data_IF_150794738415
#
_entry.id   IF_150794738415
#
_cell.length_a   1.000
_cell.length_b   1.000
_cell.length_c   1.000
_cell.angle_alpha   90.00
_cell.angle_beta   90.00
_cell.angle_gamma   90.00
#
_symmetry.space_group_name_H-M   'P 1'
#
loop_
_entity.id
_entity.type
_entity.pdbx_description
1 polymer ?
#
# COMPACT_ATOMS: atom_id res chain seq x y z
N UNK A 1 -3.23 15.28 20.18
CA UNK A 1 -4.55 14.44 18.81
C UNK A 1 -4.08 14.65 17.72
N UNK A 2 -3.73 12.96 17.28
CA UNK A 2 -3.85 12.11 16.49
C UNK A 2 -3.45 12.82 14.94
N UNK A 3 -2.05 12.79 15.12
CA UNK A 3 -1.47 12.51 13.72
C UNK A 3 -1.46 11.05 13.07
N UNK A 4 -1.50 10.17 13.34
CA UNK A 4 -1.81 8.91 12.66
C UNK A 4 -2.83 8.94 12.48
N UNK A 5 -3.92 9.26 12.66
CA UNK A 5 -5.72 9.14 12.35
C UNK A 5 -6.09 9.89 11.07
N UNK A 6 -5.22 11.03 10.65
CA UNK A 6 -5.03 11.42 9.09
C UNK A 6 -4.50 10.56 8.12
N UNK A 7 -3.15 10.18 8.92
CA UNK A 7 -2.21 9.27 7.46
C UNK A 7 -3.18 8.16 7.08
N UNK A 8 -3.97 7.66 8.05
CA UNK A 8 -4.68 6.65 7.80
C UNK A 8 -6.19 6.34 7.38
N UNK A 9 -6.60 7.88 7.31
CA UNK A 9 -7.82 8.38 6.76
C UNK A 9 -8.54 6.92 5.38
N UNK A 10 -9.51 6.55 5.63
CA UNK A 10 -9.71 6.39 3.66
C UNK A 10 -9.34 4.95 3.58
N UNK A 11 -8.19 4.51 4.38
CA UNK A 11 -7.67 3.28 3.75
C UNK A 11 -8.65 1.99 3.67
N UNK A 12 -8.26 1.24 2.89
CA UNK A 12 -9.05 -0.12 2.57
C UNK A 12 -9.06 -1.09 3.75
N UNK A 13 -7.87 -1.45 4.23
CA UNK A 13 -7.26 -2.25 5.48
C UNK A 13 -7.74 -1.60 6.55
N UNK A 14 -8.64 -2.20 7.64
CA UNK A 14 -9.19 -1.66 9.10
C UNK A 14 -8.76 -2.17 10.04
N UNK A 15 -8.68 -2.10 11.08
CA UNK A 15 -8.60 -2.35 12.19
C UNK A 15 -7.20 -2.24 12.66
N UNK A 16 -6.55 -3.23 13.12
CA UNK A 16 -4.99 -3.29 13.60
C UNK A 16 -4.32 -3.47 12.48
N UNK A 17 -4.33 -4.52 11.27
CA UNK A 17 -3.90 -3.93 10.41
C UNK A 17 -3.37 -2.76 9.66
N UNK A 18 -4.41 -1.77 9.84
CA UNK A 18 -4.56 -0.88 9.44
C UNK A 18 -3.41 -0.04 10.31
N UNK A 19 -2.85 -0.22 11.47
CA UNK A 19 -1.92 0.41 12.01
C UNK A 19 -0.78 0.26 11.24
N UNK A 20 -0.96 -1.01 11.40
CA UNK A 20 0.69 -1.90 11.24
C UNK A 20 1.28 -1.64 9.55
N UNK A 21 0.23 -1.75 8.64
CA UNK A 21 0.29 -0.86 7.52
C UNK A 21 0.70 0.60 7.27
N UNK A 22 -0.03 1.28 8.32
CA UNK A 22 0.77 2.91 8.21
C UNK A 22 2.23 2.70 8.66
N UNK A 23 2.68 1.69 9.56
CA UNK A 23 3.90 2.08 10.31
C UNK A 23 4.99 1.43 9.32
N UNK A 24 4.47 0.41 8.62
CA UNK A 24 4.90 -0.37 7.29
C UNK A 24 5.68 0.94 6.14
N UNK A 25 4.58 1.44 5.70
CA UNK A 25 4.22 2.59 4.39
C UNK A 25 5.29 3.57 5.42
N UNK A 26 5.47 3.93 6.48
CA UNK A 26 6.31 5.40 7.03
C UNK A 26 7.12 4.85 7.00
N UNK A 27 7.83 3.51 7.43
CA UNK A 27 9.21 3.21 7.57
C UNK A 27 9.76 3.02 6.55
N UNK A 28 8.95 2.20 5.04
CA UNK A 28 9.65 1.84 3.65
C UNK A 28 9.54 3.66 3.08
N UNK A 29 8.92 4.50 3.15
CA UNK A 29 9.07 5.52 2.52
C UNK A 29 10.31 6.86 3.59
N UNK A 30 10.48 6.17 4.54
CA UNK A 30 11.38 6.73 4.99
C UNK A 30 12.77 6.06 4.75
N UNK A 31 12.83 4.74 4.50
CA UNK A 31 14.23 4.18 3.83
C UNK A 31 14.44 3.55 5.09
N UNK A 32 13.65 3.33 6.52
CA UNK A 32 14.10 2.29 7.27
C UNK A 32 13.68 0.78 7.50
N UNK A 33 14.25 0.09 5.90
CA UNK A 33 14.19 -0.97 5.39
C UNK A 33 13.99 -2.31 6.86
N UNK A 34 14.63 -2.20 7.35
CA UNK A 34 14.83 -3.41 8.59
C UNK A 34 13.48 -3.25 9.49
N UNK A 35 12.93 -1.70 9.93
CA UNK A 35 11.98 -1.78 10.57
C UNK A 35 10.76 -1.78 9.73
N UNK A 36 10.50 -1.80 8.30
CA UNK A 36 9.43 -1.98 7.88
C UNK A 36 9.04 -3.50 7.24
N UNK A 37 10.57 -4.25 7.46
CA UNK A 37 10.48 -5.36 6.74
C UNK A 37 10.09 -6.43 8.55
N UNK A 38 9.88 -5.95 9.33
CA UNK A 38 9.72 -6.27 10.49
C UNK A 38 7.86 -6.55 10.87
N UNK A 39 7.73 -5.10 10.44
CA UNK A 39 5.56 -4.73 10.43
C UNK A 39 5.67 -5.74 9.17
N UNK A 40 6.27 -5.86 7.89
CA UNK A 40 5.50 -6.40 6.72
C UNK A 40 4.92 -8.41 7.38
N UNK A 41 6.06 -8.53 8.36
CA UNK A 41 6.23 -9.92 9.18
C UNK A 41 5.48 -9.82 9.77
N UNK A 42 4.83 -8.91 10.98
CA UNK A 42 3.31 -8.70 11.69
C UNK A 42 2.49 -8.87 10.52
N UNK A 43 2.17 -8.15 9.42
CA UNK A 43 1.17 -8.04 8.61
C UNK A 43 0.85 -9.34 7.99
N UNK A 44 2.33 -10.34 7.75
CA UNK A 44 1.52 -11.30 7.49
C UNK A 44 0.71 -12.21 8.42
N UNK A 45 0.55 -12.55 9.45
CA UNK A 45 -0.13 -13.26 10.96
C UNK A 45 -1.43 -12.07 11.05
N UNK A 46 -1.91 -11.08 10.08
CA UNK A 46 -3.11 -10.62 10.39
C UNK A 46 -3.82 -10.94 9.53
N UNK A 47 -5.20 -10.73 9.95
CA UNK A 47 -6.11 -10.96 9.83
C UNK A 47 -6.72 -10.15 8.32
N UNK A 48 -6.55 -10.33 7.07
CA UNK A 48 -6.89 -9.40 5.94
C UNK A 48 -8.52 -9.61 5.15
N UNK A 49 -9.30 -10.89 5.92
CA UNK A 49 -10.35 -11.38 5.11
C UNK A 49 -10.15 -12.63 4.29
N UNK A 50 -10.10 -12.63 3.26
CA UNK A 50 -9.82 -13.67 2.22
C UNK A 50 -8.36 -13.82 2.09
N UNK A 51 -8.07 -15.32 1.72
CA UNK A 51 -6.48 -15.97 2.14
C UNK A 51 -6.24 -15.69 0.53
N UNK A 52 -6.58 -15.25 -0.68
CA UNK A 52 -6.28 -15.35 -1.56
C UNK A 52 -5.90 -13.53 -1.84
N UNK A 53 -6.78 -12.74 -1.58
CA UNK A 53 -6.69 -11.64 -1.36
C UNK A 53 -5.47 -10.93 -0.52
N UNK A 54 -5.54 -11.29 0.37
CA UNK A 54 -4.39 -10.98 1.68
C UNK A 54 -2.73 -11.86 1.01
N UNK A 55 -2.83 -12.72 0.05
CA UNK A 55 -1.62 -12.95 -0.58
C UNK A 55 -1.11 -11.92 -1.63
N UNK A 56 -2.52 -11.63 -2.02
CA UNK A 56 -2.09 -10.68 -3.70
C UNK A 56 -2.14 -9.02 -2.67
N UNK A 57 -2.47 -8.91 -1.62
CA UNK A 57 -2.05 -7.42 -0.68
C UNK A 57 -0.74 -7.57 0.06
N UNK A 58 0.02 -8.79 0.06
CA UNK A 58 1.08 -9.16 1.13
C UNK A 58 2.33 -8.88 -0.11
N UNK A 59 1.96 -9.80 -1.67
CA UNK A 59 3.45 -9.59 -2.53
C UNK A 59 3.34 -8.14 -3.17
N UNK A 60 2.38 -7.35 -2.91
CA UNK A 60 2.08 -5.72 -3.52
C UNK A 60 3.11 -4.81 -2.38
N UNK A 61 2.85 -5.26 -0.96
CA UNK A 61 3.41 -4.79 -0.11
C UNK A 61 5.20 -4.83 -0.10
N UNK A 62 5.36 -6.19 -0.49
CA UNK A 62 7.02 -7.16 -1.29
C UNK A 62 7.61 -6.26 -2.10
N UNK A 63 6.93 -5.86 -3.04
CA UNK A 63 7.22 -5.52 -4.23
C UNK A 63 7.55 -4.15 -4.07
N UNK A 64 6.54 -2.97 -3.40
CA UNK A 64 6.53 -1.25 -3.01
C UNK A 64 7.96 -1.78 -2.41
N UNK A 65 8.47 -2.07 -1.29
CA UNK A 65 9.50 -2.23 -0.48
C UNK A 65 10.44 -2.62 -1.33
N UNK A 66 10.58 -3.67 -2.15
CA UNK A 66 11.77 -3.86 -3.05
C UNK A 66 12.09 -2.93 -3.60
N UNK A 67 11.04 -2.20 -4.31
CA UNK A 67 11.16 -1.05 -5.20
C UNK A 67 11.51 0.76 -4.53
N UNK A 68 11.16 0.39 -3.65
CA UNK A 68 11.82 1.97 -2.72
C UNK A 68 12.96 1.49 -2.13
N UNK A 69 13.90 -0.10 -2.41
CA UNK A 69 14.83 0.17 -1.28
C UNK A 69 15.56 -0.07 -2.95
N UNK A 70 15.50 -0.53 -4.11
CA UNK A 70 16.35 -0.63 -5.20
C UNK A 70 16.54 0.44 -6.07
N UNK A 71 15.55 1.56 -6.17
CA UNK A 71 15.29 2.75 -6.86
C UNK A 71 15.60 2.68 -8.04
N UNK A 72 15.11 1.57 -8.64
CA UNK A 72 15.14 1.16 -10.28
C UNK A 72 14.53 2.22 -11.09
N UNK A 73 14.51 2.74 -11.89
CA UNK A 73 13.77 3.93 -12.04
C UNK A 73 12.54 3.43 -13.07
N UNK A 74 12.31 1.83 -13.73
CA UNK A 74 11.76 1.02 -14.37
C UNK A 74 10.52 0.59 -13.41
N UNK A 75 10.34 0.58 -12.10
CA UNK A 75 9.63 0.20 -11.37
C UNK A 75 8.43 1.44 -11.29
N UNK A 76 7.04 1.36 -10.90
CA UNK A 76 6.23 1.75 -10.77
C UNK A 76 6.70 2.77 -9.86
N UNK A 77 7.14 2.14 -8.64
CA UNK A 77 6.79 3.28 -7.77
C UNK A 77 8.32 4.45 -7.78
N UNK A 78 9.22 3.92 -8.29
CA UNK A 78 10.27 5.28 -9.09
C UNK A 78 10.20 5.56 -10.03
N UNK A 79 9.34 5.44 -10.80
CA UNK A 79 8.68 6.31 -12.32
C UNK A 79 7.98 7.08 -12.23
N UNK A 80 6.52 7.08 -11.46
CA UNK A 80 5.72 8.00 -11.44
C UNK A 80 6.08 9.20 -10.59
N UNK A 81 5.59 10.18 -10.81
CA UNK A 81 5.52 11.65 -10.39
C UNK A 81 4.30 11.74 -8.96
N UNK A 82 4.31 11.52 -8.00
CA UNK A 82 3.83 11.64 -6.53
C UNK A 82 3.22 13.00 -6.28
N UNK A 83 2.84 14.27 -7.40
CA UNK A 83 1.95 14.78 -7.00
C UNK A 83 0.10 14.40 -6.98
N UNK A 84 -0.29 15.24 -5.95
CA UNK A 84 -1.51 15.00 -5.47
C UNK A 84 -2.52 14.68 -6.75
N UNK A 85 -2.56 15.31 -7.67
CA UNK A 85 -3.62 14.76 -9.01
C UNK A 85 -3.46 13.75 -9.75
N UNK A 86 -1.99 13.44 -9.83
CA UNK A 86 -1.56 12.12 -10.41
C UNK A 86 -1.55 11.18 -9.56
N UNK A 87 -1.40 11.15 -7.78
CA UNK A 87 -1.69 10.17 -7.40
C UNK A 87 -3.40 9.71 -7.12
N UNK A 88 -4.05 10.93 -7.46
CA UNK A 88 -5.95 10.41 -6.96
C UNK A 88 -5.84 9.72 -8.65
N UNK A 89 -5.36 10.42 -9.80
CA UNK A 89 -5.43 9.31 -11.35
C UNK A 89 -5.36 7.97 -11.25
N UNK A 90 -3.77 7.88 -10.59
CA UNK A 90 -3.66 6.33 -10.41
C UNK A 90 -4.42 5.95 -9.20
N UNK A 91 -5.20 6.32 -8.66
CA UNK A 91 -5.33 5.47 -7.47
C UNK A 91 -6.79 5.33 -7.68
N UNK A 92 -7.41 5.84 -8.94
CA UNK A 92 -9.07 5.28 -9.50
C UNK A 92 -9.12 4.60 -10.43
N UNK A 93 -7.90 4.74 -11.45
CA UNK A 93 -7.23 3.48 -12.22
C UNK A 93 -7.49 2.14 -11.37
N UNK A 94 -6.40 2.22 -10.22
CA UNK A 94 -6.27 1.00 -9.32
C UNK A 94 -7.71 0.71 -8.76
N UNK A 95 -8.45 1.32 -8.56
CA UNK A 95 -9.87 1.15 -8.30
C UNK A 95 -10.80 0.63 -9.04
N UNK A 96 -10.92 1.17 -10.42
CA UNK A 96 -11.67 1.10 -11.84
C UNK A 96 -11.15 -0.28 -11.90
N UNK A 97 -9.73 -1.12 -12.22
CA UNK A 97 -9.08 -2.05 -12.13
C UNK A 97 -10.05 -3.21 -11.17
N UNK A 98 -10.26 -2.84 -10.24
CA UNK A 98 -11.20 -4.15 -9.14
C UNK A 98 -12.50 -4.19 -9.34
N UNK A 99 -12.79 -3.52 -10.61
CA UNK A 99 -14.21 -3.70 -11.24
C UNK A 99 -14.29 -4.41 -11.68
N UNK A 100 -13.50 -5.25 -12.60
CA UNK A 100 -13.14 -5.61 -13.78
C UNK A 100 -13.71 -7.07 -13.75
N UNK A 101 -14.85 -7.79 -13.90
CA UNK A 101 -15.28 -8.89 -13.95
C UNK A 101 -14.07 -10.37 -13.99
N UNK A 102 -13.14 -10.02 -14.54
CA UNK A 102 -12.34 -11.03 -15.26
C UNK A 102 -10.78 -10.92 -14.13
N UNK A 103 -11.17 -10.58 -12.73
CA UNK A 103 -10.23 -10.52 -11.61
C UNK A 103 -10.68 -11.76 -10.31
N UNK A 104 -9.55 -12.14 -9.95
CA UNK A 104 -9.44 -12.88 -9.20
C UNK A 104 -9.14 -12.62 -7.89
N UNK A 105 -9.58 -13.07 -6.36
CA UNK A 105 -9.37 -12.11 -5.41
C UNK A 105 -7.95 -11.47 -5.02
N UNK A 106 -7.02 -12.53 -5.50
CA UNK A 106 -5.20 -11.96 -5.56
C UNK A 106 -5.41 -10.18 -6.02
N UNK A 107 -5.80 -10.55 -7.53
CA UNK A 107 -5.61 -9.08 -8.05
C UNK A 107 -6.22 -8.17 -7.17
N UNK A 108 -7.61 -7.93 -6.39
CA UNK A 108 -8.36 -7.35 -5.68
C UNK A 108 -7.17 -6.79 -4.34
N UNK A 109 -6.64 -7.86 -3.90
CA UNK A 109 -5.66 -7.56 -2.86
C UNK A 109 -4.36 -6.84 -3.57
N UNK A 110 -3.55 -7.24 -4.42
CA UNK A 110 -2.64 -6.59 -5.05
C UNK A 110 -3.34 -5.20 -5.25
N UNK A 111 -4.08 -4.54 -5.85
CA UNK A 111 -4.30 -3.29 -6.01
C UNK A 111 -4.99 -2.65 -4.93
N UNK A 112 -5.70 -3.23 -4.23
CA UNK A 112 -6.17 -2.45 -2.96
C UNK A 112 -4.59 -1.83 -2.20
N UNK A 113 -3.80 -3.04 -1.89
CA UNK A 113 -2.56 -2.17 -1.59
C UNK A 113 -1.91 -0.96 -2.53
N UNK A 114 -1.81 -0.99 -3.11
CA UNK A 114 -1.31 0.21 -4.25
C UNK A 114 -2.19 1.65 -4.03
N UNK A 115 -3.29 1.10 -4.20
CA UNK A 115 -4.50 2.18 -3.42
C UNK A 115 -4.23 2.56 -2.12
N UNK A 116 -3.85 1.32 -1.44
CA UNK A 116 -4.06 2.28 0.03
C UNK A 116 -2.43 3.21 0.73
N UNK A 117 -1.30 2.56 -0.13
CA UNK A 117 -0.16 3.69 -0.51
C UNK A 117 -0.56 4.57 -0.85
N UNK A 118 -1.33 4.83 -2.04
CA UNK A 118 -1.05 6.58 -2.94
C UNK A 118 -2.09 7.11 -1.63
N UNK A 119 -3.13 6.48 -1.04
CA UNK A 119 -4.39 6.87 -0.52
C UNK A 119 -3.39 7.71 0.62
N UNK A 120 -2.26 7.09 1.41
CA UNK A 120 -1.76 7.37 2.47
C UNK A 120 -0.53 8.43 2.16
N UNK A 121 0.07 8.51 1.15
CA UNK A 121 0.79 9.24 0.60
C UNK A 121 0.23 10.86 0.59
N UNK A 122 -1.12 10.77 -0.58
CA UNK A 122 -2.23 12.09 -0.07
C UNK A 122 -2.65 12.56 0.72
N UNK A 123 -2.74 11.77 1.82
CA UNK A 123 -2.89 11.60 3.15
C UNK A 123 -2.29 12.90 4.14
N UNK A 124 -1.14 12.33 3.73
CA UNK A 124 0.70 12.81 4.65
C UNK A 124 1.36 13.84 3.47
N UNK A 125 0.91 14.57 2.33
CA UNK A 125 1.32 15.01 1.44
C UNK A 125 2.74 15.01 1.48
N UNK A 126 3.09 13.82 1.03
CA UNK A 126 4.37 13.30 0.43
C UNK A 126 4.02 12.83 -0.60
#
# INVERSE_FOLDING_TARGET
MTKNSKATSNLIIKGKAREDLSQFLSNALDRKFTDAERVLEDLKNRDLGDPEFKEGYLAALEGILLSVRSGDERDFFNKINFDPDKMEEYKEEFLEFNTSPVRTSYDMGFFSAWTDLLQYRINIGK
#
